data_IF_399871338123
#
_entry.id   IF_399871338123
#
_cell.length_a   1.000
_cell.length_b   1.000
_cell.length_c   1.000
_cell.angle_alpha   90.00
_cell.angle_beta   90.00
_cell.angle_gamma   90.00
#
_symmetry.space_group_name_H-M   'P 1'
#
loop_
_entity.id
_entity.type
_entity.pdbx_description
1 polymer ?
#
# COMPACT_ATOMS: atom_id res chain seq x y z
N UNK A 1 7.26 -14.58 4.91
CA UNK A 1 6.62 -14.72 3.48
C UNK A 1 6.43 -13.43 3.58
N UNK A 2 6.67 -13.00 2.07
CA UNK A 2 5.80 -11.71 1.95
C UNK A 2 4.62 -12.06 1.16
N UNK A 3 3.49 -10.88 1.02
CA UNK A 3 2.42 -10.18 0.85
C UNK A 3 2.04 -11.31 -0.70
N UNK A 4 2.99 -11.03 -1.60
CA UNK A 4 3.01 -11.24 -2.89
C UNK A 4 2.90 -13.10 -2.78
N UNK A 5 4.33 -13.78 -2.03
CA UNK A 5 3.86 -15.13 -1.54
C UNK A 5 2.36 -15.58 -1.40
N UNK A 6 1.75 -14.84 -0.28
CA UNK A 6 0.60 -15.23 0.13
C UNK A 6 -0.57 -15.30 -0.94
N UNK A 7 -0.89 -14.48 -2.08
CA UNK A 7 -1.53 -14.15 -2.92
C UNK A 7 -0.95 -15.16 -4.04
N UNK A 8 0.11 -15.17 -4.41
CA UNK A 8 0.69 -17.05 -5.61
C UNK A 8 -0.35 -17.93 -5.20
N UNK A 9 0.25 -18.13 -3.31
CA UNK A 9 -0.04 -19.34 -2.80
C UNK A 9 -1.57 -19.54 -3.13
N UNK A 10 -2.63 -18.92 -2.90
CA UNK A 10 -3.58 -18.74 -3.08
C UNK A 10 -4.29 -18.71 -4.63
N UNK A 11 -3.46 -18.26 -5.41
CA UNK A 11 -4.14 -18.23 -7.15
C UNK A 11 -3.82 -19.71 -7.16
N UNK A 12 -2.70 -20.32 -6.76
CA UNK A 12 -2.54 -21.34 -7.40
C UNK A 12 -3.62 -22.99 -6.65
N UNK A 13 -4.39 -23.00 -5.64
CA UNK A 13 -5.54 -23.87 -5.45
C UNK A 13 -6.89 -23.65 -5.75
N UNK A 14 -7.31 -22.29 -7.13
CA UNK A 14 -8.42 -21.75 -7.86
C UNK A 14 -8.63 -22.78 -9.22
N UNK A 15 -9.81 -23.29 -8.74
CA UNK A 15 -10.58 -24.46 -9.82
C UNK A 15 -10.51 -23.16 -11.31
N UNK A 16 -10.02 -23.36 -12.20
CA UNK A 16 -10.21 -22.61 -13.43
C UNK A 16 -11.25 -23.14 -14.49
N UNK A 17 -12.12 -22.90 -15.58
CA UNK A 17 -12.37 -23.66 -16.37
C UNK A 17 -12.15 -23.60 -17.30
N UNK A 18 -12.21 -24.80 -18.07
CA UNK A 18 -10.96 -25.52 -18.44
C UNK A 18 -10.75 -24.52 -20.18
N UNK A 19 -11.12 -23.71 -20.38
CA UNK A 19 -11.27 -22.60 -21.61
C UNK A 19 -10.69 -21.25 -21.24
N UNK A 20 -10.38 -21.23 -19.85
CA UNK A 20 -9.83 -20.08 -19.73
C UNK A 20 -8.50 -20.61 -18.66
N UNK A 21 -8.12 -21.57 -18.69
CA UNK A 21 -6.95 -22.70 -18.07
C UNK A 21 -5.44 -22.16 -19.06
N UNK A 22 -5.77 -22.34 -20.14
CA UNK A 22 -4.99 -22.24 -20.97
C UNK A 22 -4.21 -20.96 -21.50
N UNK A 23 -5.43 -19.57 -20.95
CA UNK A 23 -4.75 -18.41 -20.86
C UNK A 23 -3.92 -18.27 -20.00
N UNK A 24 -4.18 -19.01 -18.85
CA UNK A 24 -3.26 -18.75 -17.45
C UNK A 24 -1.96 -19.57 -17.24
N UNK A 25 -2.27 -20.57 -18.53
CA UNK A 25 -0.87 -21.43 -18.86
C UNK A 25 -0.27 -20.80 -19.71
N UNK A 26 -0.39 -19.76 -21.04
CA UNK A 26 -0.02 -19.29 -22.11
C UNK A 26 1.10 -18.09 -21.06
N UNK A 27 0.49 -17.15 -19.92
CA UNK A 27 1.26 -16.92 -19.77
C UNK A 27 2.27 -16.69 -18.70
N UNK A 28 2.44 -17.96 -17.77
CA UNK A 28 3.13 -18.77 -17.49
C UNK A 28 4.65 -19.32 -18.38
N UNK A 29 3.64 -20.05 -18.87
CA UNK A 29 5.23 -20.39 -20.30
C UNK A 29 5.53 -19.58 -21.29
N UNK A 30 5.27 -18.53 -21.57
CA UNK A 30 5.62 -17.00 -22.37
C UNK A 30 6.95 -16.45 -21.33
N UNK A 31 6.48 -16.51 -19.69
CA UNK A 31 7.61 -15.37 -19.08
C UNK A 31 8.23 -15.98 -18.34
N UNK A 32 8.01 -17.41 -17.98
CA UNK A 32 9.19 -18.42 -17.06
C UNK A 32 9.64 -19.18 -17.78
N UNK A 33 9.39 -19.36 -19.11
CA UNK A 33 9.86 -20.69 -20.09
C UNK A 33 10.84 -19.87 -21.17
N UNK A 34 11.76 -21.44 -20.81
CA UNK A 34 13.05 -21.39 -21.71
C UNK A 34 13.43 -22.10 -22.16
N UNK A 35 13.15 -21.99 -24.06
CA UNK A 35 13.27 -22.98 -25.52
C UNK A 35 14.66 -23.03 -25.15
N UNK A 36 15.19 -24.10 -25.03
CA UNK A 36 15.74 -24.81 -25.85
C UNK A 36 16.47 -26.03 -27.20
N UNK A 37 17.15 -26.34 -28.23
CA UNK A 37 16.87 -26.93 -28.63
C UNK A 37 18.32 -28.34 -28.58
N UNK A 38 17.33 -29.84 -28.07
CA UNK A 38 18.46 -30.68 -28.31
C UNK A 38 18.21 -31.65 -29.39
N UNK A 39 18.88 -32.69 -30.08
CA UNK A 39 18.95 -33.80 -31.29
C UNK A 39 17.56 -33.16 -31.91
N UNK A 40 17.40 -32.01 -32.66
CA UNK A 40 16.44 -31.38 -33.46
C UNK A 40 15.14 -30.88 -32.43
N UNK A 41 15.00 -31.44 -31.46
CA UNK A 41 13.67 -31.21 -30.98
C UNK A 41 13.44 -30.33 -29.65
N UNK A 42 12.62 -29.77 -29.80
CA UNK A 42 12.21 -28.58 -28.64
C UNK A 42 12.32 -28.93 -27.47
N UNK A 43 12.81 -28.56 -26.36
CA UNK A 43 12.74 -28.37 -24.53
C UNK A 43 12.23 -27.17 -24.09
N UNK A 44 11.03 -27.41 -23.69
CA UNK A 44 10.83 -26.37 -22.60
C UNK A 44 11.14 -26.25 -21.61
N UNK A 45 11.71 -25.29 -20.64
CA UNK A 45 12.23 -25.22 -19.59
C UNK A 45 11.54 -23.88 -19.03
N UNK A 46 10.10 -24.31 -17.46
CA UNK A 46 9.16 -23.62 -16.95
C UNK A 46 9.89 -23.57 -15.78
N UNK A 47 10.60 -22.19 -15.40
CA UNK A 47 11.27 -22.06 -13.81
C UNK A 47 10.74 -21.37 -13.21
N UNK A 48 10.35 -21.89 -11.41
CA UNK A 48 10.06 -21.15 -10.72
C UNK A 48 10.42 -21.44 -9.25
N UNK A 49 10.44 -20.55 -8.53
CA UNK A 49 10.76 -20.53 -6.86
C UNK A 49 9.65 -21.39 -6.46
N UNK A 50 8.57 -20.87 -6.94
CA UNK A 50 7.24 -21.77 -5.91
C UNK A 50 6.84 -22.99 -6.53
N UNK A 51 6.81 -23.75 -5.41
CA UNK A 51 6.56 -25.45 -5.80
C UNK A 51 5.07 -25.57 -6.00
N UNK A 52 4.23 -24.74 -5.35
CA UNK A 52 2.67 -24.85 -6.52
C UNK A 52 2.40 -24.56 -7.35
N UNK A 53 3.12 -23.34 -7.69
CA UNK A 53 3.55 -22.84 -9.37
C UNK A 53 3.92 -23.57 -10.40
N UNK A 54 4.91 -24.78 -9.87
CA UNK A 54 5.73 -25.82 -10.81
C UNK A 54 4.38 -26.73 -11.00
N UNK A 55 3.73 -27.70 -9.66
CA UNK A 55 2.74 -27.94 -9.34
C UNK A 55 1.38 -27.77 -10.58
N UNK A 56 1.33 -26.93 -11.02
CA UNK A 56 -0.18 -25.94 -11.44
C UNK A 56 0.34 -26.08 -12.99
N UNK A 57 1.66 -25.65 -13.27
CA UNK A 57 2.08 -25.47 -15.10
C UNK A 57 2.22 -26.95 -15.15
N UNK A 58 2.41 -28.12 -14.11
CA UNK A 58 2.70 -29.75 -14.71
C UNK A 58 1.08 -30.14 -14.57
N UNK A 59 0.01 -29.89 -14.03
CA UNK A 59 -1.37 -30.11 -14.09
C UNK A 59 -1.57 -29.80 -15.50
N UNK A 60 -1.86 -28.62 -15.33
CA UNK A 60 -2.17 -27.85 -16.71
C UNK A 60 -1.45 -28.12 -18.11
N UNK A 61 -0.46 -28.49 -17.89
CA UNK A 61 0.17 -29.27 -19.08
C UNK A 61 -0.17 -30.55 -19.68
N UNK A 62 -0.40 -31.54 -18.76
CA UNK A 62 -1.18 -33.15 -18.61
C UNK A 62 -3.01 -32.97 -19.06
N UNK A 63 -3.41 -32.12 -18.13
CA UNK A 63 -5.00 -31.31 -18.40
C UNK A 63 -5.77 -30.93 -19.86
N UNK A 64 -4.60 -30.18 -20.64
CA UNK A 64 -5.28 -29.63 -21.76
C UNK A 64 -4.31 -30.25 -23.05
N UNK A 65 -3.21 -30.93 -22.65
CA UNK A 65 -2.71 -31.61 -24.31
C UNK A 65 -1.60 -32.96 -23.88
N UNK A 66 -2.19 -33.50 -22.56
CA UNK A 66 -1.87 -34.88 -22.64
C UNK A 66 -0.48 -35.27 -22.51
N UNK A 67 0.35 -34.66 -22.28
CA UNK A 67 2.09 -34.28 -22.66
C UNK A 67 2.53 -34.62 -21.29
N UNK A 68 3.60 -35.41 -20.84
CA UNK A 68 4.46 -36.00 -20.29
C UNK A 68 5.58 -34.72 -19.39
N UNK A 69 5.26 -33.64 -18.69
CA UNK A 69 6.51 -33.21 -18.35
C UNK A 69 7.25 -34.03 -16.86
N UNK A 70 8.59 -33.71 -16.92
CA UNK A 70 9.51 -33.50 -15.65
C UNK A 70 9.43 -32.47 -14.80
N UNK A 71 9.78 -32.91 -13.42
CA UNK A 71 9.63 -32.06 -12.06
C UNK A 71 10.79 -31.99 -11.80
N UNK A 72 11.59 -31.37 -11.71
CA UNK A 72 13.20 -31.19 -11.44
C UNK A 72 13.24 -30.25 -10.33
N UNK A 73 13.96 -30.70 -9.45
CA UNK A 73 14.25 -29.58 -8.37
C UNK A 73 15.87 -29.28 -8.68
N UNK A 74 16.19 -28.35 -8.27
CA UNK A 74 17.83 -27.69 -8.45
C UNK A 74 17.51 -26.66 -7.81
N UNK A 75 18.76 -27.03 -6.14
CA UNK A 75 19.09 -25.59 -5.58
C UNK A 75 19.95 -24.25 -5.85
N UNK A 76 19.71 -23.07 -5.92
CA UNK A 76 20.91 -22.25 -6.13
C UNK A 76 21.75 -22.22 -4.98
N UNK A 77 22.92 -21.98 -5.56
CA UNK A 77 24.70 -22.33 -5.48
C UNK A 77 24.67 -21.02 -4.51
N UNK A 78 24.01 -20.00 -4.83
CA UNK A 78 24.41 -18.47 -4.41
C UNK A 78 23.56 -17.87 -3.78
N UNK A 79 23.51 -17.24 -2.76
CA UNK A 79 22.16 -16.60 -1.68
C UNK A 79 21.23 -16.55 -1.66
N UNK A 80 20.44 -17.55 -0.59
CA UNK A 80 19.22 -17.62 -0.19
C UNK A 80 19.07 -19.18 -1.26
N UNK A 81 19.57 -20.15 -0.45
CA UNK A 81 19.58 -21.45 -0.05
C UNK A 81 18.08 -22.00 -1.13
N UNK A 82 17.45 -21.54 -2.01
CA UNK A 82 15.78 -21.55 -2.02
C UNK A 82 16.04 -22.65 -3.27
N UNK A 83 15.19 -23.40 -2.93
CA UNK A 83 14.89 -24.71 -4.74
C UNK A 83 14.39 -23.90 -5.47
N UNK A 84 14.91 -24.16 -6.66
CA UNK A 84 14.10 -23.82 -8.23
C UNK A 84 13.42 -25.40 -8.86
N UNK A 85 12.30 -25.07 -9.16
CA UNK A 85 11.31 -26.26 -9.50
C UNK A 85 12.04 -25.43 -10.95
N UNK A 86 11.72 -26.45 -11.64
CA UNK A 86 11.82 -26.99 -13.44
C UNK A 86 11.20 -27.81 -13.91
N UNK A 87 9.61 -27.27 -14.61
CA UNK A 87 9.11 -28.22 -15.09
C UNK A 87 9.32 -28.32 -16.70
N UNK A 88 10.06 -29.24 -17.09
CA UNK A 88 11.09 -29.95 -18.36
C UNK A 88 9.73 -30.49 -19.10
N UNK A 89 8.99 -30.36 -20.52
CA UNK A 89 8.42 -30.30 -21.44
C UNK A 89 9.69 -30.81 -22.78
N UNK A 90 9.67 -32.48 -22.83
CA UNK A 90 10.55 -32.81 -24.14
C UNK A 90 9.90 -33.00 -25.29
N UNK A 91 8.57 -33.69 -25.44
CA UNK A 91 7.64 -34.07 -26.52
C UNK A 91 6.55 -32.47 -26.51
N UNK A 92 6.47 -32.72 -27.94
CA UNK A 92 4.61 -32.02 -28.07
C UNK A 92 5.44 -30.58 -27.48
N UNK A 93 6.63 -29.61 -27.49
CA UNK A 93 6.44 -29.09 -27.06
C UNK A 93 6.08 -27.81 -27.94
N UNK A 94 6.52 -27.82 -29.42
CA UNK A 94 6.23 -27.30 -30.67
C UNK A 94 4.74 -27.06 -30.74
N UNK A 95 3.86 -27.99 -30.64
CA UNK A 95 2.17 -28.07 -30.63
C UNK A 95 2.03 -27.26 -29.11
N UNK A 96 2.61 -27.23 -28.17
CA UNK A 96 2.03 -26.43 -26.96
C UNK A 96 2.05 -25.17 -27.37
N UNK A 97 3.34 -24.60 -27.81
CA UNK A 97 3.78 -23.36 -28.06
C UNK A 97 3.33 -22.58 -29.52
N UNK A 98 2.57 -23.74 -30.47
CA UNK A 98 1.68 -22.95 -31.37
C UNK A 98 0.29 -22.88 -30.95
N UNK A 99 -0.16 -23.80 -30.01
CA UNK A 99 -1.18 -23.53 -29.87
C UNK A 99 -1.94 -22.48 -29.41
N UNK A 100 -0.68 -22.06 -27.75
CA UNK A 100 -0.64 -21.19 -26.96
C UNK A 100 -0.39 -19.69 -27.57
N UNK A 101 0.02 -19.91 -28.77
CA UNK A 101 -0.35 -18.37 -29.89
C UNK A 101 1.52 -17.67 -29.27
N UNK A 102 2.43 -18.62 -28.43
CA UNK A 102 3.43 -18.18 -27.95
C UNK A 102 4.83 -18.34 -29.35
N UNK A 103 4.46 -19.07 -30.51
CA UNK A 103 5.14 -19.21 -31.26
C UNK A 103 4.69 -19.50 -32.67
N UNK A 104 4.85 -19.17 -33.96
CA UNK A 104 5.02 -19.39 -35.14
C UNK A 104 5.94 -19.82 -35.61
N UNK A 105 5.49 -21.37 -36.14
CA UNK A 105 7.09 -21.73 -36.64
C UNK A 105 8.15 -21.70 -35.90
N UNK A 106 8.91 -21.02 -36.41
CA UNK A 106 10.90 -20.84 -35.45
C UNK A 106 10.68 -19.48 -34.96
N UNK A 107 9.78 -19.27 -35.12
CA UNK A 107 9.71 -17.18 -34.26
C UNK A 107 8.37 -16.97 -33.63
N UNK A 108 9.16 -16.13 -32.23
CA UNK A 108 8.32 -16.06 -31.00
C UNK A 108 7.25 -15.21 -31.95
N UNK A 109 6.32 -14.85 -31.05
CA UNK A 109 5.30 -13.92 -31.24
C UNK A 109 5.22 -13.00 -29.61
N UNK A 110 5.37 -11.56 -30.47
CA UNK A 110 6.20 -10.34 -29.26
C UNK A 110 4.88 -10.25 -28.32
N UNK A 111 3.25 -10.50 -29.36
CA UNK A 111 2.28 -10.09 -28.73
C UNK A 111 2.02 -11.62 -27.84
N UNK A 112 0.49 -11.06 -26.83
CA UNK A 112 -0.58 -12.08 -26.54
C UNK A 112 -1.48 -12.03 -27.60
N UNK A 113 -2.14 -13.65 -27.69
CA UNK A 113 -3.19 -13.82 -28.84
C UNK A 113 -4.06 -13.15 -28.83
N UNK A 114 -4.66 -13.03 -29.97
CA UNK A 114 -5.94 -12.35 -30.25
C UNK A 114 -7.20 -12.79 -29.66
N UNK A 115 -7.44 -13.82 -29.47
CA UNK A 115 -8.08 -14.65 -29.02
C UNK A 115 -7.87 -14.51 -27.34
N UNK A 116 -6.80 -14.62 -26.75
CA UNK A 116 -7.10 -13.98 -25.52
C UNK A 116 -7.41 -12.67 -25.13
N UNK A 117 -6.69 -11.62 -25.70
CA UNK A 117 -7.01 -10.26 -26.18
C UNK A 117 -8.30 -10.10 -26.30
N UNK A 118 -9.26 -10.67 -26.91
CA UNK A 118 -10.56 -10.62 -27.63
C UNK A 118 -11.70 -10.82 -26.32
N UNK A 119 -11.19 -11.71 -25.06
CA UNK A 119 -11.94 -12.30 -24.53
C UNK A 119 -11.38 -12.11 -22.97
N UNK A 120 -12.29 -11.17 -22.36
CA UNK A 120 -12.46 -10.66 -21.05
C UNK A 120 -12.03 -11.85 -19.99
N UNK A 121 -12.60 -12.71 -19.70
CA UNK A 121 -12.56 -14.24 -18.99
C UNK A 121 -11.01 -14.71 -19.46
N UNK A 122 -10.55 -14.64 -20.56
CA UNK A 122 -9.37 -15.29 -21.20
C UNK A 122 -8.31 -14.29 -20.52
N UNK A 123 -8.24 -12.59 -20.98
CA UNK A 123 -7.58 -11.86 -19.88
C UNK A 123 -7.25 -11.88 -18.52
N UNK A 124 -8.55 -11.97 -18.15
CA UNK A 124 -8.35 -12.60 -16.87
C UNK A 124 -7.60 -13.56 -16.25
N UNK A 125 -7.95 -14.65 -16.61
CA UNK A 125 -7.14 -15.59 -16.36
C UNK A 125 -5.35 -15.71 -16.85
N UNK A 126 -5.13 -14.58 -17.98
CA UNK A 126 -3.85 -14.46 -18.58
C UNK A 126 -3.59 -13.40 -17.08
N UNK A 127 -3.89 -12.69 -16.80
CA UNK A 127 -3.43 -11.30 -15.65
C UNK A 127 -3.42 -12.58 -14.48
N UNK A 128 -4.17 -13.61 -14.26
CA UNK A 128 -3.49 -14.11 -13.13
C UNK A 128 -2.24 -15.12 -13.06
N UNK A 129 -1.53 -15.70 -14.55
CA UNK A 129 -0.69 -16.48 -14.48
C UNK A 129 0.04 -15.28 -14.91
N UNK A 130 0.04 -14.43 -15.31
CA UNK A 130 1.22 -13.27 -15.63
C UNK A 130 1.58 -12.99 -13.87
N UNK A 131 0.62 -12.23 -13.26
CA UNK A 131 1.29 -12.47 -11.58
C UNK A 131 1.50 -13.46 -11.09
N UNK A 132 1.26 -14.48 -11.22
CA UNK A 132 1.75 -15.78 -10.67
C UNK A 132 3.23 -16.15 -11.09
N UNK A 133 3.88 -15.53 -12.49
CA UNK A 133 4.92 -15.74 -13.18
C UNK A 133 5.96 -14.79 -12.65
N UNK A 134 5.97 -13.34 -12.68
CA UNK A 134 6.77 -12.58 -12.38
C UNK A 134 6.05 -10.88 -10.90
N UNK A 135 4.47 -11.58 -11.01
CA UNK A 135 4.20 -10.31 -9.97
C UNK A 135 4.65 -10.07 -8.95
N UNK A 136 4.61 -8.91 -8.56
CA UNK A 136 4.59 -8.52 -7.22
C UNK A 136 3.93 -7.36 -6.43
N UNK A 137 3.51 -7.32 -5.07
CA UNK A 137 2.62 -6.70 -4.76
C UNK A 137 3.46 -6.36 -2.76
N UNK A 138 3.16 -5.19 -2.79
CA UNK A 138 4.09 -4.76 -1.50
C UNK A 138 2.75 -4.85 -0.34
N UNK A 139 3.63 -4.73 0.75
CA UNK A 139 2.70 -4.94 1.67
C UNK A 139 1.99 -4.34 2.15
N UNK A 140 0.27 -4.73 2.43
CA UNK A 140 -0.52 -3.60 2.81
C UNK A 140 -0.02 -2.77 3.96
N UNK A 141 0.58 -3.41 4.80
CA UNK A 141 0.99 -2.57 6.19
C UNK A 141 1.93 -1.44 5.87
N UNK A 142 2.70 -1.10 4.88
CA UNK A 142 2.81 0.26 4.29
C UNK A 142 2.18 0.92 3.77
N UNK A 143 1.69 2.37 3.17
CA UNK A 143 1.60 2.87 2.55
C UNK A 143 2.17 3.14 1.30
N UNK A 144 3.64 2.54 1.01
CA UNK A 144 3.48 2.72 -0.66
C UNK A 144 2.73 1.86 -1.39
N UNK A 145 1.90 1.76 -1.60
CA UNK A 145 0.80 0.83 -2.14
C UNK A 145 1.50 0.79 -3.69
N UNK A 146 2.24 -0.35 -4.36
CA UNK A 146 2.43 -0.95 -5.16
C UNK A 146 2.13 -2.28 -5.55
N UNK A 147 2.11 -2.21 -6.75
CA UNK A 147 1.80 -3.61 -7.62
C UNK A 147 2.68 -3.93 -9.19
N UNK A 148 3.20 -4.48 -9.00
CA UNK A 148 3.83 -4.60 -10.65
C UNK A 148 4.11 -6.07 -11.04
N UNK A 149 3.70 -6.08 -13.36
CA UNK A 149 3.82 -7.44 -13.19
C UNK A 149 5.23 -7.24 -14.32
N UNK A 150 6.30 -8.08 -14.39
CA UNK A 150 7.56 -8.04 -14.85
C UNK A 150 7.01 -8.40 -16.23
N UNK A 151 8.11 -8.10 -17.23
CA UNK A 151 7.80 -8.39 -18.42
C UNK A 151 9.36 -8.30 -19.25
N UNK A 152 10.12 -9.28 -19.86
CA UNK A 152 11.08 -9.00 -20.66
C UNK A 152 11.13 -7.94 -21.56
N UNK A 153 9.74 -8.24 -22.48
CA UNK A 153 9.60 -7.75 -23.74
C UNK A 153 8.84 -6.63 -23.70
N UNK A 154 8.82 -5.54 -24.30
CA UNK A 154 7.76 -4.38 -24.52
C UNK A 154 6.58 -4.85 -24.68
N UNK A 155 6.72 -5.17 -26.19
CA UNK A 155 4.96 -5.62 -26.80
C UNK A 155 4.16 -6.30 -25.85
N UNK A 156 4.88 -7.90 -25.23
CA UNK A 156 3.87 -8.28 -24.26
C UNK A 156 3.84 -7.34 -22.96
N UNK A 157 4.40 -6.45 -22.53
CA UNK A 157 4.31 -5.81 -21.55
C UNK A 157 3.26 -4.97 -21.20
N UNK A 158 3.50 -4.02 -22.60
CA UNK A 158 2.15 -3.20 -23.39
C UNK A 158 0.70 -4.24 -23.37
N UNK A 159 0.89 -5.29 -24.19
CA UNK A 159 -0.33 -6.11 -23.38
C UNK A 159 -1.16 -6.16 -22.08
N UNK A 160 -0.50 -6.56 -21.30
CA UNK A 160 -0.63 -6.54 -19.82
C UNK A 160 -1.29 -5.43 -19.43
N UNK A 161 -0.62 -4.55 -19.77
CA UNK A 161 -1.06 -2.97 -19.19
C UNK A 161 -2.29 -2.72 -19.92
N UNK A 162 -2.73 -2.96 -21.48
CA UNK A 162 -3.93 -3.05 -22.29
C UNK A 162 -4.87 -3.93 -21.90
N UNK A 163 -4.72 -4.95 -21.21
CA UNK A 163 -5.65 -6.10 -20.16
C UNK A 163 -6.00 -5.33 -19.14
N UNK A 164 -4.96 -4.72 -18.11
CA UNK A 164 -5.22 -4.17 -16.87
C UNK A 164 -6.18 -2.84 -16.96
N UNK A 165 -6.25 -1.71 -18.01
CA UNK A 165 -6.70 -0.86 -18.89
C UNK A 165 -7.98 -1.05 -18.73
N UNK A 166 -8.44 -2.48 -19.45
CA UNK A 166 -9.89 -2.76 -19.98
C UNK A 166 -10.61 -3.20 -18.76
N UNK A 167 -10.02 -3.35 -18.11
CA UNK A 167 -10.80 -3.40 -16.20
C UNK A 167 -10.61 -2.53 -15.63
N UNK A 168 -10.26 -0.66 -16.10
CA UNK A 168 -10.52 -0.09 -15.31
C UNK A 168 -9.33 0.45 -14.43
N UNK A 169 -8.40 -0.36 -14.52
CA UNK A 169 -7.17 -0.41 -13.32
C UNK A 169 -6.01 0.77 -13.61
N UNK A 170 -6.44 1.23 -14.66
CA UNK A 170 -5.23 2.80 -14.65
C UNK A 170 -4.12 2.30 -14.66
N UNK A 171 -3.37 0.98 -14.84
CA UNK A 171 -2.13 0.70 -15.33
C UNK A 171 -1.34 1.62 -16.06
N UNK A 172 0.17 1.77 -15.53
CA UNK A 172 0.71 2.19 -16.30
C UNK A 172 2.39 1.60 -16.78
N UNK A 173 2.70 1.65 -17.50
CA UNK A 173 3.95 1.18 -18.16
C UNK A 173 5.87 2.11 -17.35
N UNK A 174 6.25 1.14 -17.25
CA UNK A 174 7.98 1.86 -16.86
C UNK A 174 8.91 0.52 -17.61
N UNK A 175 10.44 1.36 -17.64
CA UNK A 175 11.20 0.61 -17.97
C UNK A 175 12.06 0.48 -17.25
N UNK A 176 12.86 -0.91 -17.23
CA UNK A 176 13.68 -0.95 -15.95
C UNK A 176 15.06 -1.50 -16.67
N UNK A 177 15.94 -1.48 -15.77
CA UNK A 177 17.13 -2.51 -16.25
C UNK A 177 17.56 -3.66 -17.14
N UNK A 178 16.44 -4.22 -17.14
CA UNK A 178 16.42 -5.88 -17.59
C UNK A 178 15.29 -6.07 -18.27
N UNK A 179 14.12 -4.56 -18.63
CA UNK A 179 12.63 -5.41 -19.06
C UNK A 179 12.01 -4.18 -19.04
N UNK A 180 10.17 -4.75 -18.83
CA UNK A 180 9.34 -3.43 -18.59
C UNK A 180 8.74 -4.20 -17.25
N UNK A 181 7.76 -3.13 -16.55
CA UNK A 181 6.67 -3.44 -15.87
C UNK A 181 5.42 -2.53 -16.24
N UNK A 182 4.44 -3.35 -16.26
CA UNK A 182 2.76 -2.74 -15.74
C UNK A 182 2.90 -2.63 -14.49
N UNK A 183 2.34 -1.48 -13.87
CA UNK A 183 1.89 -1.35 -12.74
C UNK A 183 0.87 -0.42 -11.85
N UNK A 184 0.38 -0.92 -10.86
CA UNK A 184 -0.84 -0.40 -10.43
C UNK A 184 0.09 0.75 -8.89
N UNK A 185 -0.69 1.63 -8.85
CA UNK A 185 -0.74 2.32 -7.64
C UNK A 185 -1.88 2.93 -7.28
N UNK A 186 -1.93 3.21 -5.68
CA UNK A 186 -3.63 3.29 -4.74
C UNK A 186 -3.83 2.12 -4.57
N UNK A 187 -4.85 1.99 -3.22
CA UNK A 187 -4.81 1.10 -2.48
C UNK A 187 -6.12 -0.03 -3.50
N UNK A 188 -7.29 0.91 -3.57
CA UNK A 188 -8.15 0.53 -4.41
C UNK A 188 -8.09 -0.47 -5.99
N UNK A 189 -7.23 0.20 -6.60
CA UNK A 189 -6.55 -0.61 -7.53
C UNK A 189 -6.28 -1.33 -7.40
N UNK A 190 -5.07 -2.18 -6.56
CA UNK A 190 -4.53 -3.15 -5.88
C UNK A 190 -5.80 -4.12 -5.37
N UNK A 191 -6.59 -3.78 -4.81
CA UNK A 191 -7.77 -4.53 -4.48
C UNK A 191 -8.60 -5.04 -5.28
N UNK A 192 -8.84 -4.20 -6.60
CA UNK A 192 -9.64 -4.17 -7.54
C UNK A 192 -9.38 -5.38 -9.02
N UNK A 193 -7.65 -5.27 -8.83
CA UNK A 193 -7.16 -6.58 -9.18
C UNK A 193 -6.72 -7.41 -8.18
N UNK A 194 -6.51 -7.68 -7.06
CA UNK A 194 -6.77 -9.08 -6.54
C UNK A 194 -8.28 -9.69 -6.35
N UNK A 195 -9.20 -9.29 -6.44
CA UNK A 195 -10.25 -9.70 -6.80
C UNK A 195 -10.80 -10.05 -8.09
N UNK A 196 -10.47 -9.52 -9.03
CA UNK A 196 -10.11 -9.57 -10.60
C UNK A 196 -9.32 -11.11 -10.77
N UNK A 197 -8.29 -11.04 -10.44
CA UNK A 197 -7.18 -12.21 -10.60
C UNK A 197 -7.93 -13.55 -9.17
N UNK A 198 -9.00 -13.22 -8.63
CA UNK A 198 -9.76 -14.17 -7.76
C UNK A 198 -8.95 -14.47 -6.44
N UNK A 199 -8.21 -13.57 -5.61
CA UNK A 199 -7.11 -13.80 -4.58
C UNK A 199 -7.96 -13.28 -3.84
N UNK A 200 -9.06 -13.71 -3.18
CA UNK A 200 -10.32 -13.08 -2.25
C UNK A 200 -9.54 -12.61 -0.50
N UNK A 201 -9.03 -13.70 -0.86
CA UNK A 201 -8.82 -13.92 1.03
C UNK A 201 -7.69 -12.85 1.32
N UNK A 202 -6.63 -12.77 -0.06
CA UNK A 202 -5.19 -11.69 0.11
C UNK A 202 -5.98 -10.37 0.05
N UNK A 203 -7.46 -10.05 -0.46
CA UNK A 203 -7.65 -9.03 -1.21
C UNK A 203 -8.74 -8.59 0.26
N UNK A 204 -9.43 -9.63 0.99
CA UNK A 204 -9.80 -9.18 2.53
C UNK A 204 -8.85 -8.85 3.43
N UNK A 205 -7.83 -9.46 3.39
CA UNK A 205 -6.70 -9.30 4.20
C UNK A 205 -5.92 -7.80 3.97
N UNK A 206 -5.96 -7.46 2.85
CA UNK A 206 -5.28 -6.89 2.24
C UNK A 206 -6.35 -4.97 2.99
N UNK A 207 -7.55 -5.15 2.74
CA UNK A 207 -8.42 -4.75 2.76
C UNK A 207 -8.61 -3.90 4.46
N UNK A 208 -8.31 -5.62 5.28
CA UNK A 208 -8.62 -5.41 6.99
C UNK A 208 -7.41 -4.78 7.41
N UNK A 209 -6.30 -4.46 6.70
CA UNK A 209 -4.48 -4.33 6.90
C UNK A 209 -4.86 -2.55 6.44
N UNK A 210 -5.49 -2.21 5.19
CA UNK A 210 -5.44 -0.46 5.50
C UNK A 210 -6.02 -0.38 6.40
N UNK A 211 -7.68 -0.48 6.11
CA UNK A 211 -8.64 0.15 7.41
C UNK A 211 -8.36 0.01 8.57
N UNK A 212 -7.58 -1.06 9.31
CA UNK A 212 -6.62 -0.89 10.70
C UNK A 212 -6.28 0.36 10.85
N UNK A 213 -5.29 0.31 10.24
CA UNK A 213 -3.99 1.17 9.76
C UNK A 213 -4.37 2.76 9.37
N UNK A 214 -5.63 3.12 8.54
CA UNK A 214 -6.24 4.29 8.21
C UNK A 214 -7.28 4.97 9.42
N UNK A 215 -7.70 4.04 10.42
CA UNK A 215 -8.02 4.46 11.48
C UNK A 215 -7.16 4.86 12.57
N UNK A 216 -6.20 4.14 12.60
CA UNK A 216 -5.16 4.65 13.63
C UNK A 216 -4.67 5.52 13.39
N UNK A 217 -4.18 5.70 11.95
CA UNK A 217 -3.49 6.91 11.78
C UNK A 217 -4.30 8.54 11.78
N UNK A 218 -5.80 8.20 11.88
CA UNK A 218 -7.00 9.26 12.09
C UNK A 218 -6.84 9.76 13.35
N UNK A 219 -7.20 8.09 14.16
CA UNK A 219 -6.84 8.49 15.57
C UNK A 219 -5.60 9.10 16.24
N UNK A 220 -5.02 8.56 15.74
CA UNK A 220 -3.64 9.48 15.76
C UNK A 220 -3.49 10.88 15.52
N UNK A 221 -3.63 11.34 14.17
CA UNK A 221 -3.67 13.22 14.27
C UNK A 221 -5.17 13.59 15.08
N UNK A 222 -5.97 13.19 15.33
CA UNK A 222 -6.85 13.65 16.56
C UNK A 222 -6.39 13.72 17.86
N UNK A 223 -5.35 12.66 18.41
CA UNK A 223 -4.84 13.09 19.56
C UNK A 223 -3.34 13.61 19.76
N UNK A 224 -2.65 14.25 18.65
CA UNK A 224 -2.05 15.11 18.45
C UNK A 224 -2.52 16.20 18.52
N UNK A 225 -3.55 16.20 17.50
CA UNK A 225 -4.24 17.56 17.54
C UNK A 225 -4.88 18.26 18.89
N UNK A 226 -5.17 17.36 19.52
CA UNK A 226 -5.83 17.55 21.26
C UNK A 226 -4.40 17.74 22.03
N UNK A 227 -3.22 16.78 22.38
CA UNK A 227 -2.54 17.08 23.17
C UNK A 227 -1.89 18.19 22.47
N UNK A 228 -1.52 18.90 21.54
CA UNK A 228 -0.99 20.07 21.21
C UNK A 228 -1.78 21.03 21.46
N UNK A 229 -3.24 21.15 21.33
CA UNK A 229 -3.59 22.12 21.99
C UNK A 229 -4.20 22.37 23.67
N UNK A 230 -3.71 21.43 24.07
CA UNK A 230 -3.86 21.15 25.73
C UNK A 230 -2.25 21.93 26.06
N UNK A 231 -1.09 21.61 25.51
CA UNK A 231 0.32 21.88 25.65
C UNK A 231 -0.28 23.25 25.66
N UNK A 232 -0.44 23.78 24.54
CA UNK A 232 -0.59 25.21 24.32
C UNK A 232 -1.60 25.98 25.00
N UNK A 233 -2.48 25.62 25.74
CA UNK A 233 -3.14 26.33 26.67
C UNK A 233 -2.86 26.03 28.31
N UNK A 234 -1.93 25.05 28.51
CA UNK A 234 -0.80 24.58 29.39
C UNK A 234 -0.04 25.82 29.64
N UNK A 235 0.99 26.20 28.77
CA UNK A 235 1.83 26.91 28.43
C UNK A 235 1.31 28.85 28.57
N UNK A 236 0.34 28.60 28.10
CA UNK A 236 -0.71 30.18 28.29
C UNK A 236 -0.54 30.48 29.88
N UNK A 237 -1.21 29.18 30.10
CA UNK A 237 -2.20 29.13 31.72
C UNK A 237 -0.77 29.36 32.55
N UNK A 238 0.35 29.30 32.56
CA UNK A 238 1.83 28.94 33.31
C UNK A 238 2.30 30.43 33.23
N UNK A 239 2.63 31.34 31.86
CA UNK A 239 2.59 32.49 31.81
C UNK A 239 1.80 33.52 32.28
N UNK A 240 0.48 33.45 32.32
CA UNK A 240 -0.51 34.08 33.21
C UNK A 240 0.00 34.13 34.22
N UNK A 241 0.32 33.01 35.06
CA UNK A 241 0.30 33.28 36.41
C UNK A 241 1.68 33.69 36.72
N UNK A 242 2.93 33.41 36.18
CA UNK A 242 4.27 34.13 36.03
C UNK A 242 3.62 34.95 36.26
N UNK A 243 3.28 35.93 35.36
CA UNK A 243 3.57 37.20 35.30
C UNK A 243 2.40 38.28 36.48
N UNK A 244 1.01 37.30 37.17
CA UNK A 244 0.26 37.59 37.72
C UNK A 244 1.29 38.14 39.16
N UNK A 245 1.86 36.18 39.67
CA UNK A 245 2.46 36.31 40.79
C UNK A 245 4.38 37.74 40.71
N UNK A 246 4.49 38.11 39.84
CA UNK A 246 5.48 38.76 39.26
C UNK A 246 4.81 39.85 39.68
N UNK A 247 3.41 40.65 39.39
CA UNK A 247 2.70 42.13 40.21
C UNK A 247 2.68 42.07 41.38
N UNK A 248 1.97 40.85 41.98
CA UNK A 248 1.95 40.39 42.99
C UNK A 248 3.06 40.78 43.98
N UNK A 249 4.27 40.63 43.62
CA UNK A 249 5.54 40.58 44.69
C UNK A 249 5.81 41.74 43.97
N UNK A 250 5.88 42.47 43.76
CA UNK A 250 6.23 44.16 43.28
C UNK A 250 5.71 44.77 43.56
N UNK A 251 4.32 45.30 43.47
CA UNK A 251 3.71 46.29 43.92
C UNK A 251 1.82 46.03 44.03
N UNK A 252 1.67 44.49 44.22
CA UNK A 252 0.98 43.97 44.70
C UNK A 252 -0.56 43.83 43.57
N UNK A 253 -1.15 43.27 43.38
CA UNK A 253 -2.67 42.87 42.51
C UNK A 253 -3.77 44.33 42.62
N UNK A 254 -3.61 45.11 43.71
CA UNK A 254 -4.44 45.98 44.22
C UNK A 254 -3.88 47.38 43.55
N UNK A 255 -2.63 47.36 42.35
CA UNK A 255 -2.43 48.34 41.65
C UNK A 255 -3.14 47.98 39.87
N UNK A 256 -4.03 47.09 40.05
CA UNK A 256 -4.60 46.52 38.91
C UNK A 256 -5.68 47.36 39.12
N UNK A 257 -6.47 47.87 37.65
CA UNK A 257 -7.94 48.01 37.85
C UNK A 257 -8.68 47.41 38.27
N UNK A 258 -9.65 47.54 38.94
CA UNK A 258 -10.35 46.56 39.81
C UNK A 258 -11.08 44.63 38.81
N UNK A 259 -11.26 45.40 37.58
CA UNK A 259 -11.68 44.33 36.81
C UNK A 259 -10.79 43.32 36.50
N UNK A 260 -9.44 43.98 36.04
CA UNK A 260 -8.09 42.96 36.04
C UNK A 260 -7.51 42.55 37.39
N UNK A 261 -7.70 42.82 38.30
CA UNK A 261 -7.77 42.52 39.81
C UNK A 261 -8.57 41.15 39.97
N UNK A 262 -9.87 41.21 40.06
CA UNK A 262 -10.59 40.00 40.08
C UNK A 262 -10.23 38.84 39.39
N UNK A 263 -10.03 39.31 37.60
CA UNK A 263 -9.26 37.95 36.84
C UNK A 263 -8.01 37.47 37.20
N UNK A 264 -7.36 38.39 37.92
CA UNK A 264 -5.46 37.75 38.45
C UNK A 264 -6.28 37.03 39.68
N UNK A 265 -6.85 37.42 40.51
CA UNK A 265 -7.20 36.20 42.03
C UNK A 265 -7.83 35.46 41.26
N UNK A 266 -8.88 35.25 40.36
CA UNK A 266 -9.37 34.25 39.82
C UNK A 266 -8.58 33.14 38.97
N UNK A 267 -7.74 33.90 38.50
CA UNK A 267 -6.34 33.10 38.02
C UNK A 267 -5.52 32.17 38.81
N UNK A 268 -5.10 32.61 39.56
CA UNK A 268 -4.26 31.90 40.48
C UNK A 268 -5.08 31.14 41.40
N UNK A 269 -6.47 31.46 41.80
CA UNK A 269 -7.37 30.48 42.19
C UNK A 269 -7.28 28.96 41.44
N UNK A 270 -7.82 29.02 40.34
CA UNK A 270 -8.05 28.32 39.37
C UNK A 270 -7.35 28.37 38.23
N UNK A 271 -5.79 27.36 38.58
CA UNK A 271 -4.64 27.73 37.92
C UNK A 271 -4.92 26.12 36.41
N UNK A 272 -5.46 25.52 36.73
CA UNK A 272 -6.06 24.39 36.00
C UNK A 272 -7.32 24.71 34.67
N UNK A 273 -8.38 25.40 34.99
CA UNK A 273 -9.37 25.89 34.34
C UNK A 273 -9.30 26.33 32.96
N UNK A 274 -9.77 26.63 31.73
CA UNK A 274 -9.45 27.58 30.59
C UNK A 274 -9.79 28.63 30.88
N UNK A 275 -10.07 29.64 29.61
CA UNK A 275 -10.31 30.61 30.16
C UNK A 275 -11.56 31.36 29.52
N UNK A 276 -12.33 30.25 28.74
CA UNK A 276 -13.54 30.04 28.86
C UNK A 276 -14.80 29.70 30.73
N UNK A 277 -14.25 28.93 31.28
CA UNK A 277 -14.32 28.48 32.23
C UNK A 277 -14.48 29.69 33.12
N UNK A 278 -13.42 30.21 33.10
CA UNK A 278 -12.35 31.35 34.19
C UNK A 278 -14.01 32.48 33.63
N UNK A 279 -14.80 32.57 32.31
CA UNK A 279 -15.32 34.06 32.16
C UNK A 279 -16.79 33.23 32.75
N UNK A 280 -17.15 32.03 32.87
CA UNK A 280 -18.14 31.67 34.05
C UNK A 280 -18.30 31.74 35.52
N UNK A 281 -17.00 32.02 35.30
CA UNK A 281 -16.73 31.92 37.23
C UNK A 281 -16.60 33.54 37.47
N UNK A 282 -17.04 34.29 37.05
CA UNK A 282 -16.25 35.87 37.04
C UNK A 282 -17.87 36.49 37.52
N UNK A 283 -17.60 36.79 39.35
CA UNK A 283 -18.40 37.54 40.72
C UNK A 283 -19.02 38.63 39.91
N UNK A 284 -18.71 39.46 39.19
CA UNK A 284 -19.31 40.61 38.63
C UNK A 284 -19.78 40.16 37.18
N UNK A 285 -20.09 38.95 36.85
CA UNK A 285 -21.16 38.58 35.77
C UNK A 285 -20.07 37.82 34.76
N UNK A 286 -20.66 36.79 33.58
CA UNK A 286 -20.15 35.81 32.73
C UNK A 286 -19.79 37.09 31.15
N UNK A 287 -17.99 36.65 31.45
CA UNK A 287 -17.68 36.99 30.14
C UNK A 287 -17.44 36.13 29.21
N UNK A 288 -17.45 36.42 27.94
CA UNK A 288 -16.69 35.55 27.07
C UNK A 288 -14.85 35.30 26.65
N UNK A 289 -14.54 34.20 26.28
CA UNK A 289 -13.59 33.64 26.47
C UNK A 289 -12.81 35.12 25.98
N UNK A 290 -12.74 35.03 24.55
CA UNK A 290 -12.60 36.81 24.09
C UNK A 290 -11.97 38.00 24.95
N UNK A 291 -13.13 38.27 26.00
CA UNK A 291 -13.19 39.27 26.74
C UNK A 291 -12.33 39.16 27.79
N UNK A 292 -12.00 37.91 28.04
CA UNK A 292 -11.20 37.36 29.30
C UNK A 292 -9.72 37.24 28.75
N UNK A 293 -9.09 36.96 27.00
CA UNK A 293 -8.23 36.70 26.78
C UNK A 293 -7.91 38.66 26.89
N UNK A 294 -8.76 39.51 26.50
CA UNK A 294 -7.83 41.04 26.55
C UNK A 294 -7.86 41.27 27.44
N UNK A 295 -8.45 40.66 28.55
CA UNK A 295 -7.93 41.31 30.09
C UNK A 295 -6.59 40.80 30.79
N UNK A 296 -6.35 40.03 30.25
CA UNK A 296 -5.04 39.13 30.63
C UNK A 296 -4.31 39.39 29.40
N UNK A 297 -4.12 39.91 28.61
CA UNK A 297 -3.69 40.93 27.56
C UNK A 297 -2.94 41.92 28.47
N UNK A 298 -3.74 42.92 29.03
CA UNK A 298 -3.89 44.01 29.76
C UNK A 298 -2.64 43.58 30.97
N UNK A 299 -2.99 42.60 31.50
CA UNK A 299 -2.22 42.40 32.87
C UNK A 299 -0.67 41.71 32.53
N UNK A 300 -0.43 41.36 31.39
CA UNK A 300 0.49 40.71 30.43
C UNK A 300 1.11 41.64 30.47
N UNK A 301 0.51 43.01 29.43
CA UNK A 301 1.29 44.14 29.37
C UNK A 301 1.72 44.97 30.10
N UNK A 302 1.04 45.04 32.01
CA UNK A 302 1.31 45.44 33.04
C UNK A 302 2.44 44.86 33.42
N UNK A 303 2.81 43.68 33.60
CA UNK A 303 3.91 42.85 34.13
C UNK A 303 5.18 43.46 33.47
N UNK A 304 5.20 43.32 32.15
CA UNK A 304 6.31 43.70 31.37
C UNK A 304 6.36 45.12 31.33
N UNK A 305 6.11 46.28 31.36
CA UNK A 305 6.21 47.27 32.02
C UNK A 305 6.67 47.98 33.38
N UNK A 306 6.41 46.69 34.50
CA UNK A 306 6.68 46.38 35.62
C UNK A 306 8.31 46.18 35.62
N UNK A 307 8.91 45.17 34.30
CA UNK A 307 10.12 44.44 34.46
C UNK A 307 10.79 45.28 33.49
N UNK A 308 10.66 46.24 32.71
CA UNK A 308 11.30 47.63 31.77
C UNK A 308 11.91 48.62 33.11
N UNK A 309 10.91 48.79 33.79
CA UNK A 309 11.16 49.74 34.90
C UNK A 309 12.07 49.12 36.00
N UNK A 310 12.19 48.22 36.34
CA UNK A 310 13.01 47.00 37.34
C UNK A 310 14.61 47.17 36.53
N UNK A 311 14.89 47.25 35.11
CA UNK A 311 15.66 47.04 34.44
C UNK A 311 16.87 48.76 34.35
#
# INVERSE_FOLDING_TARGET
MSFASDVKKELTGLEVHREHAKAELAALLRMNGSLGIVNQQFILNVQTENAAIARRIYSLLKDHYNVRSELLVRKKMKLKKNNVYIVRLKQGTKNVLMDLDIMDGLMFNGHVSDEIMGNAQKMRSYLRGAFMASGSVNNPETSRYHLEIFSIYEQHNQDICDMLNYYGLHARTLERRNGYISYLKGAEKIADFLTLIGATNSMLRFEDVRIVRDMRNSVNRLVNCETANLNKTIDAASKQIENIEFIEARVGLHALPEKLQEIAELRLQHPEVSLKELGEMIPSGAISKSGINHRIRKINDFAEKLREEAV
#
